data_IF_937211498290
#
_entry.id   IF_937211498290
#
_cell.length_a   1.000
_cell.length_b   1.000
_cell.length_c   1.000
_cell.angle_alpha   90.00
_cell.angle_beta   90.00
_cell.angle_gamma   90.00
#
_symmetry.space_group_name_H-M   'P 1'
#
loop_
_entity.id
_entity.type
_entity.pdbx_description
1 polymer ?
#
# COMPACT_ATOMS: atom_id res chain seq x y z
N UNK A 1 -18.07 -29.55 25.74
CA UNK A 1 -17.45 -29.58 24.39
C UNK A 1 -16.30 -29.61 24.33
N UNK A 2 -15.65 -30.03 23.62
CA UNK A 2 -14.21 -30.63 23.65
C UNK A 2 -13.68 -29.06 22.37
N UNK A 3 -12.25 -28.79 23.07
CA UNK A 3 -11.84 -28.02 21.52
C UNK A 3 -11.48 -28.08 20.43
N UNK A 4 -11.73 -29.46 20.37
CA UNK A 4 -11.92 -30.19 18.72
C UNK A 4 -13.03 -30.19 18.18
N UNK A 5 -13.92 -29.61 18.44
CA UNK A 5 -15.49 -29.59 18.29
C UNK A 5 -15.43 -28.06 18.02
N UNK A 6 -15.29 -27.24 18.93
CA UNK A 6 -15.11 -25.78 19.01
C UNK A 6 -14.31 -25.50 17.36
N UNK A 7 -13.26 -25.83 17.37
CA UNK A 7 -12.31 -25.56 16.21
C UNK A 7 -13.01 -25.92 15.09
N UNK A 8 -13.28 -27.10 14.85
CA UNK A 8 -14.25 -27.50 13.68
C UNK A 8 -15.23 -26.87 13.52
N UNK A 9 -15.84 -26.07 14.11
CA UNK A 9 -17.49 -25.24 14.15
C UNK A 9 -16.73 -23.96 13.56
N UNK A 10 -15.51 -23.80 14.52
CA UNK A 10 -14.49 -22.12 13.72
C UNK A 10 -14.79 -22.29 12.55
N UNK A 11 -13.68 -23.20 11.84
CA UNK A 11 -13.49 -23.21 10.77
C UNK A 11 -14.49 -23.60 9.77
N UNK A 12 -15.07 -24.07 10.04
CA UNK A 12 -16.56 -24.28 9.18
C UNK A 12 -17.41 -22.96 9.01
N UNK A 13 -17.40 -22.01 9.90
CA UNK A 13 -18.12 -20.51 9.65
C UNK A 13 -16.67 -19.85 8.90
N UNK A 14 -15.57 -19.75 9.02
CA UNK A 14 -14.67 -19.30 7.92
C UNK A 14 -14.77 -19.56 6.80
N UNK A 15 -14.94 -21.10 6.31
CA UNK A 15 -14.70 -21.53 4.87
C UNK A 15 -15.80 -20.56 4.11
N UNK A 16 -17.09 -20.42 5.07
CA UNK A 16 -18.36 -20.15 4.61
C UNK A 16 -18.43 -18.69 4.42
N UNK A 17 -17.49 -17.41 5.41
CA UNK A 17 -17.14 -16.41 5.15
C UNK A 17 -16.24 -16.24 3.90
N UNK A 18 -15.70 -17.09 3.64
CA UNK A 18 -14.31 -17.21 2.58
C UNK A 18 -15.11 -17.15 1.37
N UNK A 19 -16.09 -18.32 1.23
CA UNK A 19 -16.75 -18.37 0.10
C UNK A 19 -17.75 -17.28 -0.78
N UNK A 20 -17.99 -16.38 0.26
CA UNK A 20 -18.95 -15.15 0.37
C UNK A 20 -17.84 -13.71 -0.17
N UNK A 21 -16.63 -14.07 -0.02
CA UNK A 21 -16.22 -12.71 -0.02
C UNK A 21 -15.37 -13.57 -0.97
N UNK A 22 -15.28 -14.34 -1.51
CA UNK A 22 -14.87 -14.98 -3.05
C UNK A 22 -15.98 -14.42 -4.06
N UNK A 23 -17.22 -14.94 -3.88
CA UNK A 23 -18.38 -14.48 -4.85
C UNK A 23 -18.38 -12.98 -4.67
N UNK A 24 -17.67 -12.43 -4.00
CA UNK A 24 -18.35 -10.70 -4.25
C UNK A 24 -19.48 -10.34 -3.14
N UNK A 25 -20.48 -11.30 -2.50
CA UNK A 25 -21.28 -10.82 -2.42
C UNK A 25 -21.37 -10.00 -1.04
N UNK A 26 -21.41 -9.01 -1.08
CA UNK A 26 -21.61 -7.44 0.21
C UNK A 26 -22.78 -7.75 0.90
N UNK A 27 -23.50 -8.16 0.72
CA UNK A 27 -25.09 -8.41 1.21
C UNK A 27 -25.23 -9.69 2.57
N UNK A 28 -24.47 -10.55 1.40
CA UNK A 28 -24.44 -12.08 2.71
C UNK A 28 -23.48 -11.78 3.64
N UNK A 29 -22.10 -10.73 3.07
CA UNK A 29 -21.04 -10.62 3.86
C UNK A 29 -21.62 -9.87 5.30
N UNK A 30 -22.43 -8.56 5.20
CA UNK A 30 -22.26 -7.55 5.41
C UNK A 30 -23.38 -8.33 7.01
N UNK A 31 -24.27 -9.26 6.27
CA UNK A 31 -25.15 -10.09 7.34
C UNK A 31 -24.40 -11.02 8.13
N UNK A 32 -23.35 -11.65 7.54
CA UNK A 32 -22.51 -12.93 8.33
C UNK A 32 -21.86 -12.40 9.80
N UNK A 33 -20.71 -10.85 8.71
CA UNK A 33 -20.10 -9.93 10.15
C UNK A 33 -20.83 -9.90 11.24
N UNK A 34 -21.70 -9.45 11.19
CA UNK A 34 -23.01 -9.24 12.46
C UNK A 34 -23.12 -10.18 13.56
N UNK A 35 -22.92 -11.34 12.84
CA UNK A 35 -23.26 -12.77 13.35
C UNK A 35 -21.95 -13.17 14.19
N UNK A 36 -20.69 -12.78 13.10
CA UNK A 36 -19.59 -13.58 13.55
C UNK A 36 -18.92 -12.91 15.06
N UNK A 37 -18.48 -13.83 15.52
CA UNK A 37 -17.27 -13.39 16.51
C UNK A 37 -15.84 -12.59 15.71
N UNK A 38 -15.25 -11.71 16.07
CA UNK A 38 -14.04 -11.12 15.85
C UNK A 38 -12.70 -12.11 15.37
N UNK A 39 -12.68 -12.90 16.63
CA UNK A 39 -11.79 -14.34 16.76
C UNK A 39 -11.80 -14.63 15.28
N UNK A 40 -12.42 -14.87 14.24
CA UNK A 40 -13.34 -15.45 13.09
C UNK A 40 -12.31 -15.00 12.14
N UNK A 41 -12.19 -13.56 12.02
CA UNK A 41 -11.88 -13.25 10.92
C UNK A 41 -10.00 -13.67 10.50
N UNK A 42 -9.32 -13.70 11.57
CA UNK A 42 -7.82 -13.68 12.48
C UNK A 42 -7.58 -15.42 12.20
N UNK A 43 -8.57 -16.43 12.23
CA UNK A 43 -8.25 -17.85 12.00
C UNK A 43 -7.46 -17.90 10.48
N UNK A 44 -6.39 -18.65 10.64
CA UNK A 44 -5.65 -18.88 9.49
C UNK A 44 -5.82 -20.16 9.43
N UNK A 45 -6.19 -21.31 8.24
CA UNK A 45 -6.78 -22.46 7.89
C UNK A 45 -5.32 -23.15 6.86
N UNK A 46 -5.70 -24.37 6.51
CA UNK A 46 -4.47 -25.01 5.81
C UNK A 46 -3.87 -23.96 4.64
N UNK A 47 -4.62 -23.26 4.00
CA UNK A 47 -3.87 -22.55 3.04
C UNK A 47 -3.65 -20.50 3.98
N UNK A 48 -3.57 -20.90 5.05
CA UNK A 48 -2.71 -19.93 5.40
C UNK A 48 -3.31 -18.36 5.29
N UNK A 49 -4.48 -18.00 4.86
CA UNK A 49 -5.01 -16.60 4.58
C UNK A 49 -6.46 -16.71 5.29
N UNK A 50 -5.87 -14.93 6.13
CA UNK A 50 -6.98 -14.36 6.63
C UNK A 50 -8.27 -13.53 5.74
N UNK A 51 -9.18 -12.96 6.54
CA UNK A 51 -10.52 -12.19 5.84
C UNK A 51 -9.81 -11.30 5.00
N UNK A 52 -9.22 -10.74 5.58
CA UNK A 52 -8.61 -9.82 4.92
C UNK A 52 -7.36 -9.87 4.07
N UNK A 53 -6.65 -10.57 3.65
CA UNK A 53 -6.41 -11.63 2.45
C UNK A 53 -6.66 -11.76 1.35
N UNK A 54 -7.90 -12.70 1.75
CA UNK A 54 -8.52 -13.26 0.47
C UNK A 54 -9.34 -11.80 0.16
N UNK A 55 -9.84 -10.45 0.64
CA UNK A 55 -10.62 -9.60 0.41
C UNK A 55 -9.62 -8.97 -0.81
N UNK A 56 -8.28 -8.49 -0.30
CA UNK A 56 -7.29 -7.99 -1.34
C UNK A 56 -7.02 -9.18 -2.31
N UNK A 57 -6.63 -10.43 -2.24
CA UNK A 57 -6.34 -11.09 -3.46
C UNK A 57 -7.84 -11.30 -4.88
N UNK A 58 -8.92 -11.14 -4.31
CA UNK A 58 -9.92 -10.53 -4.75
C UNK A 58 -10.07 -9.50 -5.34
N UNK A 59 -9.22 -8.80 -4.94
CA UNK A 59 -9.71 -7.02 -5.20
C UNK A 59 -10.64 -6.49 -5.14
N UNK A 60 -11.28 -7.03 -3.65
CA UNK A 60 -12.55 -6.24 -3.18
C UNK A 60 -12.46 -5.54 -2.31
N UNK A 61 -11.85 -3.87 -2.96
CA UNK A 61 -11.73 -2.76 -1.39
C UNK A 61 -13.30 -3.12 -0.52
N UNK A 62 -14.39 -3.03 -1.34
CA UNK A 62 -15.48 -2.77 -0.14
C UNK A 62 -16.12 -3.81 0.94
N UNK A 63 -15.51 -5.12 0.05
CA UNK A 63 -15.69 -6.45 1.11
C UNK A 63 -14.66 -6.24 2.64
N UNK A 64 -13.14 -6.18 1.58
CA UNK A 64 -12.02 -5.23 2.47
C UNK A 64 -12.57 -4.28 3.97
N UNK A 65 -13.16 -3.33 3.25
CA UNK A 65 -13.72 -2.07 4.47
C UNK A 65 -15.09 -2.59 5.43
N UNK A 66 -15.80 -3.45 4.98
CA UNK A 66 -16.08 -3.99 5.68
C UNK A 66 -16.31 -5.43 6.98
N UNK A 67 -14.99 -5.90 5.96
CA UNK A 67 -14.08 -6.63 7.22
C UNK A 67 -13.23 -5.90 8.07
N UNK A 68 -12.82 -5.08 7.82
CA UNK A 68 -11.94 -4.08 8.71
C UNK A 68 -13.10 -3.40 9.40
N UNK A 69 -13.83 -2.91 9.31
CA UNK A 69 -15.13 -2.37 10.24
C UNK A 69 -15.88 -3.35 11.50
N UNK A 70 -15.03 -4.37 10.75
CA UNK A 70 -15.90 -5.38 11.56
C UNK A 70 -15.10 -5.93 12.62
N UNK A 71 -13.78 -5.33 12.99
CA UNK A 71 -12.37 -5.46 13.65
C UNK A 71 -11.48 -6.49 13.57
N UNK A 72 -11.67 -6.76 12.18
CA UNK A 72 -10.52 -7.61 12.05
C UNK A 72 -9.19 -6.61 11.88
N UNK A 73 -7.63 -7.71 12.24
CA UNK A 73 -6.99 -7.01 12.23
C UNK A 73 -5.91 -6.47 11.14
N UNK A 74 -5.82 -5.25 11.21
CA UNK A 74 -5.05 -4.44 9.71
C UNK A 74 -3.40 -4.64 9.79
N UNK A 75 -3.01 -4.63 11.07
CA UNK A 75 -1.74 -4.81 11.84
C UNK A 75 -0.58 -5.91 11.51
N UNK A 76 -1.60 -7.20 11.15
CA UNK A 76 -1.25 -8.35 10.63
C UNK A 76 -0.32 -8.47 9.22
N UNK A 77 0.14 -9.37 9.32
CA UNK A 77 1.33 -9.75 7.79
C UNK A 77 0.54 -10.53 7.37
N UNK A 78 0.27 -10.67 5.94
CA UNK A 78 -0.32 -11.84 4.70
C UNK A 78 0.52 -12.99 5.16
N UNK A 79 -0.14 -14.03 4.91
CA UNK A 79 0.70 -15.46 4.15
C UNK A 79 2.04 -15.68 3.74
N UNK A 80 1.94 -14.35 2.77
CA UNK A 80 3.53 -14.28 2.40
C UNK A 80 4.65 -13.66 3.24
N UNK A 81 4.27 -13.36 4.51
CA UNK A 81 5.19 -12.30 5.58
C UNK A 81 5.34 -10.75 5.21
N UNK A 82 3.92 -10.50 4.28
CA UNK A 82 4.23 -9.22 3.53
C UNK A 82 3.02 -8.42 3.95
N UNK A 83 3.39 -6.97 4.58
CA UNK A 83 2.12 -5.74 4.90
C UNK A 83 0.87 -6.10 3.96
N UNK A 84 -0.07 -6.01 4.52
CA UNK A 84 -1.79 -5.80 3.73
C UNK A 84 -1.31 -4.97 2.57
N UNK A 85 -0.45 -3.71 2.60
CA UNK A 85 -0.41 -2.65 2.00
C UNK A 85 0.68 -2.83 0.61
N UNK A 86 1.07 -4.10 0.97
CA UNK A 86 2.17 -4.52 -0.29
C UNK A 86 1.52 -5.39 -1.16
N UNK A 87 1.25 -6.13 -0.23
CA UNK A 87 0.07 -7.08 -1.12
C UNK A 87 -1.11 -6.93 -1.73
N UNK A 88 -1.44 -5.58 -1.39
CA UNK A 88 -2.34 -4.57 -2.03
C UNK A 88 -2.27 -4.03 -2.77
N UNK A 89 -0.81 -3.73 -2.95
CA UNK A 89 0.11 -2.81 -4.40
C UNK A 89 0.39 -3.97 -5.54
N UNK A 90 0.07 -5.26 -5.59
CA UNK A 90 0.56 -6.26 -6.31
C UNK A 90 -0.93 -6.42 -7.03
N UNK A 91 -2.09 -6.13 -6.20
CA UNK A 91 -3.35 -6.40 -7.12
C UNK A 91 -3.61 -5.52 -8.24
N UNK A 92 -4.54 -5.61 -9.00
CA UNK A 92 -4.91 -4.61 -10.65
C UNK A 92 -5.63 -3.77 -9.71
N UNK A 93 -6.40 -3.51 -8.90
CA UNK A 93 -7.59 -2.72 -7.82
C UNK A 93 -6.84 -2.41 -6.97
N UNK A 94 -4.86 -2.08 -6.99
CA UNK A 94 -4.00 -1.45 -5.86
C UNK A 94 -4.60 -0.62 -5.57
N UNK A 95 -5.18 0.84 -6.00
CA UNK A 95 -5.08 1.89 -5.68
C UNK A 95 -6.43 2.05 -4.72
N UNK A 96 -7.31 0.88 -5.01
CA UNK A 96 -8.83 0.79 -4.21
C UNK A 96 -8.48 0.28 -2.44
N UNK A 97 -7.62 -1.10 -3.21
CA UNK A 97 -7.53 -1.26 -1.80
C UNK A 97 -6.55 -0.74 -1.10
N UNK A 98 -5.61 0.08 -1.40
CA UNK A 98 -4.48 0.80 -0.56
C UNK A 98 -5.44 2.17 0.01
N UNK A 99 -6.73 2.62 -0.98
CA UNK A 99 -6.98 3.35 -0.25
C UNK A 99 -8.19 3.32 0.75
N UNK A 100 -8.16 2.29 1.14
CA UNK A 100 -9.24 1.26 2.21
C UNK A 100 -8.50 1.12 3.28
N UNK A 101 -7.01 0.78 2.98
CA UNK A 101 -6.11 0.39 3.96
C UNK A 101 -5.48 1.71 4.75
N UNK A 102 -4.87 2.42 4.28
CA UNK A 102 -4.55 4.05 4.60
C UNK A 102 -5.90 4.31 5.62
N UNK A 103 -7.07 4.78 4.96
CA UNK A 103 -8.31 5.19 5.40
C UNK A 103 -8.39 4.38 6.85
N UNK A 104 -8.09 3.08 7.04
CA UNK A 104 -8.19 2.30 8.52
C UNK A 104 -7.29 2.68 9.14
N UNK A 105 -6.16 4.00 8.99
CA UNK A 105 -5.07 3.76 10.02
C UNK A 105 -3.98 3.11 9.71
N UNK A 106 -3.68 2.05 8.78
CA UNK A 106 -2.05 1.66 8.42
C UNK A 106 -1.11 2.79 8.24
N UNK A 107 -0.24 2.59 9.48
CA UNK A 107 0.85 4.03 9.83
C UNK A 107 1.97 3.38 9.19
N UNK A 108 2.78 4.89 8.81
CA UNK A 108 3.84 4.57 8.17
C UNK A 108 5.09 3.47 8.30
N UNK A 109 5.54 2.91 9.78
CA UNK A 109 5.74 1.54 10.08
C UNK A 109 5.69 0.51 9.69
N UNK A 110 4.45 0.16 8.83
CA UNK A 110 3.97 -0.92 8.92
C UNK A 110 4.11 -1.22 7.23
N UNK A 111 4.83 -0.33 7.00
CA UNK A 111 5.21 -0.24 4.91
C UNK A 111 6.49 -0.96 4.61
N UNK A 112 7.59 -1.53 5.41
CA UNK A 112 8.23 -2.42 4.88
C UNK A 112 8.56 -3.41 5.21
N UNK A 113 8.91 -4.54 4.18
CA UNK A 113 8.24 -6.05 4.22
C UNK A 113 9.72 -6.74 4.54
N UNK A 114 10.22 -8.10 4.97
CA UNK A 114 11.19 -8.44 5.49
C UNK A 114 12.67 -8.17 4.80
N UNK A 115 12.70 -7.58 3.51
CA UNK A 115 13.68 -7.18 2.36
C UNK A 115 13.88 -5.73 2.58
N UNK A 116 13.45 -5.29 3.12
CA UNK A 116 13.47 -3.57 3.49
C UNK A 116 13.15 -3.02 2.45
N UNK A 117 12.09 -3.66 1.81
CA UNK A 117 11.54 -2.86 0.88
C UNK A 117 10.20 -1.79 1.23
N UNK A 118 10.14 -0.46 1.16
CA UNK A 118 9.48 0.36 1.70
C UNK A 118 8.33 0.52 0.11
N UNK A 119 6.88 0.39 0.49
CA UNK A 119 6.09 0.33 -0.66
C UNK A 119 5.76 1.50 -1.55
N UNK A 120 6.84 2.54 -1.17
CA UNK A 120 6.80 4.11 -2.02
C UNK A 120 7.98 3.23 -3.30
N UNK A 121 8.60 2.88 -2.90
CA UNK A 121 9.52 2.72 -3.65
C UNK A 121 9.41 1.14 -4.59
N UNK A 122 8.60 -0.08 -4.20
CA UNK A 122 7.89 -0.82 -4.82
C UNK A 122 6.61 -0.07 -5.35
N UNK A 123 6.12 0.36 -5.64
CA UNK A 123 5.38 1.47 -6.86
C UNK A 123 5.89 1.50 -8.23
N UNK A 124 7.64 1.89 -8.36
CA UNK A 124 8.25 1.59 -9.38
C UNK A 124 8.42 -0.11 -10.31
N UNK A 125 7.89 -1.11 -9.19
CA UNK A 125 7.96 -2.61 -9.88
C UNK A 125 6.57 -2.66 -10.22
N UNK A 126 5.25 -2.37 -9.79
CA UNK A 126 4.35 -2.85 -9.58
C UNK A 126 3.23 -2.06 -10.05
N UNK A 127 3.67 -0.91 -9.85
CA UNK A 127 2.74 0.22 -10.94
C UNK A 127 2.95 0.45 -12.62
N UNK A 128 1.52 0.78 -13.46
CA UNK A 128 2.82 0.94 -15.06
C UNK A 128 2.66 2.72 -14.36
N UNK A 129 3.18 3.49 -15.16
CA UNK A 129 3.36 5.21 -14.92
C UNK A 129 2.14 5.95 -14.99
N UNK A 130 0.96 5.78 -15.34
CA UNK A 130 -0.15 6.75 -15.17
C UNK A 130 -0.71 6.06 -13.96
N UNK A 131 -0.37 4.81 -13.22
CA UNK A 131 -0.75 4.07 -11.88
C UNK A 131 0.10 5.24 -10.91
N UNK A 132 1.37 5.13 -11.60
CA UNK A 132 2.06 5.86 -10.63
C UNK A 132 2.09 6.93 -9.35
N UNK A 133 1.76 7.95 -10.42
CA UNK A 133 1.67 9.14 -9.95
C UNK A 133 0.61 9.22 -8.85
N UNK A 134 -0.53 8.63 -9.28
CA UNK A 134 -2.01 8.44 -8.51
C UNK A 134 -1.52 7.42 -7.23
N UNK A 135 -0.86 6.13 -7.14
CA UNK A 135 -0.23 5.70 -6.14
C UNK A 135 0.27 6.65 -5.16
N UNK A 136 1.73 7.42 -5.36
CA UNK A 136 2.32 8.39 -4.51
C UNK A 136 1.93 9.41 -4.07
N UNK A 137 1.01 10.21 -4.88
CA UNK A 137 -0.05 11.50 -4.71
C UNK A 137 -0.89 10.71 -3.38
N UNK A 138 -1.64 9.44 -3.57
CA UNK A 138 -2.22 8.53 -2.21
C UNK A 138 -1.56 8.52 -0.82
N UNK A 139 -0.13 7.84 -1.20
CA UNK A 139 0.78 7.90 -0.28
C UNK A 139 1.22 9.31 0.90
N UNK A 140 1.48 10.15 -0.09
CA UNK A 140 1.61 11.71 0.42
C UNK A 140 0.21 12.01 1.14
N UNK A 141 -0.79 11.76 0.51
CA UNK A 141 -1.98 12.31 1.65
C UNK A 141 -1.89 11.87 2.65
N UNK A 142 -1.60 10.72 2.79
CA UNK A 142 -1.13 10.05 4.33
C UNK A 142 0.06 10.15 5.13
N UNK A 143 0.68 11.31 4.52
CA UNK A 143 1.82 11.57 5.40
C UNK A 143 3.16 10.63 5.48
N UNK A 144 3.39 10.12 3.96
CA UNK A 144 4.32 9.08 3.77
C UNK A 144 5.38 9.72 3.42
N UNK A 145 6.73 9.07 3.35
CA UNK A 145 8.11 10.24 3.09
C UNK A 145 8.30 9.33 1.81
N UNK A 146 8.85 10.44 0.82
CA UNK A 146 9.34 9.86 -0.25
C UNK A 146 10.92 9.61 -0.45
N UNK A 147 11.76 10.33 0.67
CA UNK A 147 12.85 10.12 0.46
C UNK A 147 13.26 8.42 1.21
N UNK A 148 12.41 7.85 1.87
CA UNK A 148 12.37 6.52 2.63
C UNK A 148 13.36 5.44 1.27
N UNK A 149 14.35 5.37 1.37
CA UNK A 149 15.54 4.44 0.64
C UNK A 149 15.03 2.76 0.56
N UNK A 150 14.86 2.17 -0.69
CA UNK A 150 14.48 0.47 -0.30
C UNK A 150 16.08 0.28 0.12
N UNK A 151 15.94 -1.24 -0.47
CA UNK A 151 17.39 -2.15 0.39
C UNK A 151 18.57 -2.13 -0.27
N UNK A 152 18.49 -1.25 -1.66
CA UNK A 152 19.31 -0.89 -2.14
C UNK A 152 20.11 0.89 -1.92
N UNK A 153 19.68 1.09 -0.95
CA UNK A 153 19.55 2.83 -0.88
C UNK A 153 19.13 3.61 -1.70
N UNK A 154 18.23 3.28 -2.43
CA UNK A 154 17.83 3.74 -3.95
C UNK A 154 16.37 4.56 -3.53
N UNK A 155 16.16 5.91 -3.27
CA UNK A 155 14.95 6.57 -3.18
C UNK A 155 14.16 6.41 -4.13
N UNK A 156 12.69 7.48 -4.01
CA UNK A 156 11.61 6.94 -5.11
C UNK A 156 12.40 8.00 -6.28
N UNK A 157 12.84 9.29 -6.11
CA UNK A 157 13.67 10.08 -6.72
C UNK A 157 14.53 8.90 -8.09
N UNK A 158 14.86 8.75 -7.31
CA UNK A 158 16.30 7.78 -7.68
C UNK A 158 16.27 6.82 -9.04
N UNK A 159 14.54 5.94 -8.61
CA UNK A 159 13.93 5.14 -9.15
C UNK A 159 13.25 6.11 -10.39
N UNK A 160 13.12 7.06 -10.20
CA UNK A 160 12.53 8.01 -11.27
C UNK A 160 13.07 8.14 -12.15
N UNK A 161 14.61 9.16 -12.28
CA UNK A 161 15.42 9.20 -12.65
C UNK A 161 15.82 8.48 -13.88
N UNK A 162 15.36 7.09 -14.11
CA UNK A 162 15.52 5.56 -14.83
C UNK A 162 15.07 5.85 -15.93
N UNK A 163 13.35 6.61 -15.76
CA UNK A 163 12.69 6.44 -16.58
C UNK A 163 12.35 7.79 -17.38
N UNK A 164 13.34 8.90 -17.21
CA UNK A 164 13.15 10.31 -18.00
C UNK A 164 11.86 10.95 -18.26
N UNK A 165 10.50 10.08 -17.54
CA UNK A 165 9.68 10.57 -17.20
C UNK A 165 9.13 12.35 -16.55
N UNK A 166 9.47 13.39 -17.08
CA UNK A 166 9.42 14.68 -16.68
C UNK A 166 7.91 15.05 -15.75
N UNK A 167 6.85 14.20 -15.89
CA UNK A 167 5.87 14.77 -15.30
C UNK A 167 5.92 13.99 -13.82
N UNK A 168 6.79 12.75 -13.62
CA UNK A 168 6.90 12.03 -12.47
C UNK A 168 8.07 12.30 -11.96
N UNK A 169 8.81 13.18 -12.54
CA UNK A 169 10.18 13.75 -11.69
C UNK A 169 9.48 15.12 -11.23
N UNK A 170 8.98 15.78 -11.97
CA UNK A 170 8.31 17.01 -11.40
C UNK A 170 7.25 16.92 -10.43
N UNK A 171 6.52 16.00 -10.31
CA UNK A 171 5.48 15.71 -9.21
C UNK A 171 6.48 15.16 -7.87
N UNK A 172 7.53 14.14 -8.01
CA UNK A 172 8.27 14.29 -6.92
C UNK A 172 9.14 14.93 -6.20
N UNK A 173 9.98 15.79 -7.24
CA UNK A 173 10.08 16.87 -6.92
C UNK A 173 9.87 17.84 -5.83
N UNK A 174 8.49 18.19 -6.45
CA UNK A 174 7.05 19.13 -5.92
C UNK A 174 6.35 18.75 -4.29
N UNK A 175 6.80 17.71 -4.67
CA UNK A 175 6.24 16.85 -3.42
C UNK A 175 7.30 16.26 -2.11
N UNK A 176 8.37 17.78 -2.36
CA UNK A 176 9.39 17.26 -1.55
C UNK A 176 10.35 16.19 -1.40
N UNK A 177 10.65 15.43 -2.44
CA UNK A 177 11.36 14.98 -2.75
C UNK A 177 12.86 15.35 -2.43
N UNK A 178 13.90 14.76 -2.18
CA UNK A 178 15.40 15.15 -1.91
C UNK A 178 16.01 14.89 -3.10
N UNK A 179 16.75 16.07 -4.16
CA UNK A 179 16.89 15.91 -5.07
C UNK A 179 18.59 15.13 -4.87
N UNK A 180 19.22 14.28 -5.68
CA UNK A 180 20.58 13.83 -5.11
C UNK A 180 21.75 15.07 -5.29
N UNK A 181 22.68 15.04 -4.37
CA UNK A 181 23.74 15.74 -5.10
C UNK A 181 24.64 15.86 -5.72
N UNK A 182 24.33 14.79 -6.61
CA UNK A 182 24.83 15.21 -8.60
C UNK A 182 23.93 14.61 -8.85
N UNK A 183 23.13 15.41 -10.01
CA UNK A 183 22.63 14.39 -10.85
C UNK A 183 23.17 13.41 -11.53
N UNK A 184 22.91 12.83 -12.45
CA UNK A 184 23.31 11.14 -13.38
C UNK A 184 24.12 12.18 -14.24
N UNK A 185 25.20 11.40 -14.59
CA UNK A 185 25.74 11.90 -16.00
C UNK A 185 24.65 11.91 -17.51
N UNK A 186 24.00 10.11 -17.07
CA UNK A 186 22.76 9.91 -18.46
C UNK A 186 21.54 11.14 -18.54
N UNK A 187 21.57 11.92 -17.71
CA UNK A 187 20.87 12.74 -17.43
C UNK A 187 20.85 13.93 -18.85
N UNK A 188 19.89 14.11 -19.47
CA UNK A 188 19.63 15.19 -20.55
C UNK A 188 19.88 16.35 -20.06
N UNK A 189 20.95 17.19 -20.00
CA UNK A 189 20.79 18.45 -19.99
C UNK A 189 19.76 19.62 -19.59
N UNK A 190 18.83 19.62 -20.66
CA UNK A 190 17.45 20.23 -21.05
C UNK A 190 16.78 19.70 -19.37
N UNK A 191 16.75 19.01 -19.26
CA UNK A 191 15.73 18.02 -18.14
C UNK A 191 16.44 18.14 -16.54
N UNK A 192 17.95 17.58 -16.65
CA UNK A 192 18.43 18.86 -15.76
C UNK A 192 18.34 19.80 -15.30
N UNK A 193 18.80 20.69 -16.13
CA UNK A 193 18.12 22.14 -16.18
C UNK A 193 16.91 22.22 -15.75
N UNK A 194 15.50 22.06 -16.04
CA UNK A 194 14.28 22.17 -15.63
C UNK A 194 14.19 21.19 -14.20
N UNK A 195 14.76 20.39 -13.51
CA UNK A 195 14.75 19.58 -12.31
C UNK A 195 15.62 20.51 -11.26
N UNK A 196 16.54 21.02 -11.71
CA UNK A 196 17.61 22.20 -11.08
C UNK A 196 16.31 23.31 -10.24
N UNK A 197 15.80 24.04 -11.33
CA UNK A 197 15.04 25.07 -11.66
C UNK A 197 13.70 24.64 -10.33
N UNK A 198 13.22 23.33 -10.75
CA UNK A 198 12.41 23.22 -9.59
C UNK A 198 12.49 23.06 -8.64
N UNK A 199 13.65 22.64 -8.33
CA UNK A 199 14.55 22.29 -6.56
C UNK A 199 14.60 23.63 -5.92
N UNK A 200 15.43 24.92 -6.58
CA UNK A 200 15.47 26.28 -6.23
C UNK A 200 14.14 26.81 -6.35
N UNK A 201 12.93 26.60 -6.79
CA UNK A 201 11.70 27.08 -6.94
C UNK A 201 11.42 26.88 -5.44
N UNK A 202 11.01 25.46 -4.92
CA UNK A 202 10.72 25.04 -3.76
C UNK A 202 11.88 25.49 -2.86
N UNK A 203 12.92 26.12 -2.76
CA UNK A 203 13.73 26.22 -1.51
C UNK A 203 13.59 27.60 -1.41
N UNK A 204 13.07 28.26 -2.61
CA UNK A 204 12.65 29.71 -2.32
C UNK A 204 11.61 29.77 -1.40
N UNK A 205 10.07 29.15 -1.53
CA UNK A 205 9.37 28.99 -0.91
C UNK A 205 9.03 28.30 0.47
N UNK A 206 10.13 27.84 0.33
CA UNK A 206 10.64 27.13 1.70
C UNK A 206 11.43 28.30 2.55
N UNK A 207 11.85 28.91 1.86
CA UNK A 207 12.48 30.29 2.94
C UNK A 207 11.62 31.54 2.87
N UNK A 208 10.78 31.58 2.08
CA UNK A 208 9.33 32.46 2.58
C UNK A 208 8.22 31.92 3.63
N UNK A 209 8.50 30.77 4.28
CA UNK A 209 7.33 29.95 5.08
C UNK A 209 8.11 30.03 6.33
N UNK A 210 8.90 30.20 6.59
CA UNK A 210 10.12 30.20 7.75
C UNK A 210 10.06 31.46 8.30
N UNK A 211 9.90 32.37 7.83
CA UNK A 211 10.18 33.80 8.40
C UNK A 211 8.88 34.70 9.34
#
# INVERSE_FOLDING_TARGET
MSALILDYFKKQKKNKLIKVIESGDLTSLSKRLKALDPAVLEASDNIHLSAIEVAIRAGQAKAMELIISAGADIKKLASSHEPYLLLALQQKQSLALISVLLQSGTNSEQIINETDTHVVTACFRHCSPAELILHLGRFLQYGMDLNQPDSHGLTALDHALKTENKELLNFLITSGAQPPEVWPESLPDNLRSHLQRCVDDIRIRQMFLEQ
#
